data_IF_704280779955
#
_entry.id   IF_704280779955
#
_cell.length_a   1.000
_cell.length_b   1.000
_cell.length_c   1.000
_cell.angle_alpha   90.00
_cell.angle_beta   90.00
_cell.angle_gamma   90.00
#
_symmetry.space_group_name_H-M   'P 1'
#
loop_
_entity.id
_entity.type
_entity.pdbx_description
1 polymer ?
#
# COMPACT_ATOMS: atom_id res chain seq x y z
N UNK A 1 -28.02 58.20 17.40
CA UNK A 1 -27.89 56.27 17.34
C UNK A 1 -27.18 55.46 16.50
N UNK A 2 -26.59 54.49 17.55
CA UNK A 2 -25.50 53.72 17.14
C UNK A 2 -24.56 53.16 15.83
N UNK A 3 -23.67 53.73 15.06
CA UNK A 3 -22.44 52.84 13.90
C UNK A 3 -22.95 51.15 14.36
N UNK A 4 -23.89 50.38 13.44
CA UNK A 4 -23.64 49.06 13.60
C UNK A 4 -22.15 48.93 12.78
N UNK A 5 -21.10 48.36 13.35
CA UNK A 5 -19.88 47.52 13.55
C UNK A 5 -20.44 46.08 12.78
N UNK A 6 -20.08 45.62 11.59
CA UNK A 6 -20.28 43.98 11.35
C UNK A 6 -19.20 43.28 10.69
N UNK A 7 -18.90 42.34 11.92
CA UNK A 7 -17.73 41.85 12.06
C UNK A 7 -18.29 40.70 10.98
N UNK A 8 -17.38 40.61 10.46
CA UNK A 8 -17.88 38.81 9.19
C UNK A 8 -16.32 37.96 9.89
N UNK A 9 -16.86 37.15 10.26
CA UNK A 9 -15.65 35.83 10.96
C UNK A 9 -15.72 34.88 9.58
N UNK A 10 -14.90 34.74 9.29
CA UNK A 10 -14.31 33.94 8.02
C UNK A 10 -13.57 32.67 9.20
N UNK A 11 -14.69 31.93 9.55
CA UNK A 11 -14.19 30.28 9.77
C UNK A 11 -13.72 29.39 8.91
N UNK A 12 -12.40 29.64 8.53
CA UNK A 12 -11.90 28.34 7.57
C UNK A 12 -11.35 27.50 8.97
N UNK A 13 -12.75 26.44 8.58
CA UNK A 13 -12.21 25.31 8.89
C UNK A 13 -11.08 24.43 8.16
N UNK A 14 -10.15 24.61 8.87
CA UNK A 14 -8.92 24.13 8.80
C UNK A 14 -9.44 22.40 8.91
N UNK A 15 -9.20 21.96 7.64
CA UNK A 15 -9.15 20.27 7.84
C UNK A 15 -7.84 20.06 8.73
N UNK A 16 -8.37 18.65 9.67
CA UNK A 16 -7.03 18.80 10.26
C UNK A 16 -6.52 18.10 9.31
N UNK A 17 -4.96 18.50 8.93
CA UNK A 17 -3.30 18.36 8.19
C UNK A 17 -2.88 17.10 8.87
N UNK A 18 -3.16 15.82 8.41
CA UNK A 18 -2.51 14.86 9.02
C UNK A 18 -1.19 14.88 9.70
N UNK A 19 -0.77 15.10 10.71
CA UNK A 19 0.55 15.31 11.17
C UNK A 19 1.29 14.75 10.75
N UNK A 20 2.28 15.20 9.85
CA UNK A 20 3.09 15.00 8.61
C UNK A 20 4.36 14.37 9.93
N UNK A 21 4.23 13.11 9.73
CA UNK A 21 4.71 12.24 10.64
C UNK A 21 6.57 12.27 10.09
N UNK A 22 7.10 13.30 10.43
CA UNK A 22 8.51 13.35 9.69
C UNK A 22 9.43 13.07 10.35
N UNK A 23 9.56 11.54 10.30
CA UNK A 23 10.15 10.34 10.84
C UNK A 23 11.27 10.02 10.30
N UNK A 24 12.39 9.58 10.59
CA UNK A 24 13.68 9.28 9.33
C UNK A 24 13.37 8.28 8.93
N UNK A 25 14.27 8.24 7.88
CA UNK A 25 13.91 6.61 6.83
C UNK A 25 14.62 5.46 7.75
N UNK A 26 15.31 5.91 8.54
CA UNK A 26 15.73 4.46 9.45
C UNK A 26 14.96 4.51 10.79
N UNK A 27 14.24 5.81 11.46
CA UNK A 27 13.14 5.42 12.37
C UNK A 27 12.11 4.20 11.80
N UNK A 28 12.12 4.65 10.59
CA UNK A 28 10.64 3.94 10.07
C UNK A 28 11.15 2.35 9.95
N UNK A 29 12.77 2.02 9.69
CA UNK A 29 12.98 0.74 9.38
C UNK A 29 13.05 0.20 10.96
N UNK A 30 13.26 0.80 11.83
CA UNK A 30 13.07 0.28 13.44
C UNK A 30 11.54 -0.04 13.81
N UNK A 31 10.50 0.90 13.31
CA UNK A 31 9.26 0.74 13.59
C UNK A 31 8.67 -0.46 12.84
N UNK A 32 9.12 -0.43 11.57
CA UNK A 32 8.92 -2.00 10.89
C UNK A 32 9.27 -3.52 11.06
N UNK A 33 10.46 -3.63 11.86
CA UNK A 33 11.38 -4.17 12.53
C UNK A 33 10.55 -5.28 13.92
N UNK A 34 9.91 -3.34 14.83
CA UNK A 34 9.61 -3.90 16.05
C UNK A 34 8.12 -4.40 15.27
N UNK A 35 7.58 -3.73 14.47
CA UNK A 35 5.96 -4.57 13.86
C UNK A 35 6.12 -5.83 13.35
N UNK A 36 6.92 -6.38 12.76
CA UNK A 36 7.09 -7.64 12.34
C UNK A 36 7.71 -8.29 13.38
N UNK A 37 8.56 -7.91 14.44
CA UNK A 37 8.82 -8.83 15.93
C UNK A 37 7.30 -9.22 16.55
N UNK A 38 6.75 -7.82 16.46
CA UNK A 38 4.90 -7.97 16.96
C UNK A 38 4.38 -9.06 16.78
N UNK A 39 4.04 -9.00 15.02
CA UNK A 39 3.41 -9.89 14.60
C UNK A 39 3.99 -11.89 14.55
N UNK A 40 5.38 -11.70 14.74
CA UNK A 40 6.03 -12.80 15.04
C UNK A 40 6.19 -13.50 16.47
N UNK A 41 5.57 -12.78 17.05
CA UNK A 41 5.91 -13.13 18.75
C UNK A 41 4.13 -13.23 19.05
N UNK A 42 3.22 -12.37 18.97
CA UNK A 42 2.10 -11.74 19.67
C UNK A 42 2.37 -10.58 20.85
N UNK A 43 4.19 -10.31 20.88
CA UNK A 43 4.11 -9.46 21.96
C UNK A 43 4.35 -8.01 21.42
N UNK A 44 3.86 -6.75 22.09
CA UNK A 44 3.62 -5.78 21.36
C UNK A 44 5.23 -5.13 21.91
N UNK A 45 5.79 -4.36 20.62
CA UNK A 45 6.73 -3.48 21.09
C UNK A 45 6.22 -2.49 21.69
N UNK A 46 7.29 -1.94 22.57
CA UNK A 46 7.14 -0.49 23.40
C UNK A 46 6.75 0.87 22.80
N UNK A 47 8.02 0.87 21.40
CA UNK A 47 7.66 1.93 20.28
C UNK A 47 5.97 2.08 19.69
N UNK A 48 5.37 1.13 20.22
CA UNK A 48 3.72 1.54 19.72
C UNK A 48 3.02 1.83 20.58
N UNK A 49 3.54 1.88 21.53
CA UNK A 49 2.43 2.12 23.20
C UNK A 49 1.60 3.56 23.34
N UNK A 50 1.76 4.59 22.57
CA UNK A 50 1.24 5.65 22.02
C UNK A 50 0.23 5.96 21.19
N UNK A 51 0.70 4.99 20.31
CA UNK A 51 -0.46 4.91 18.94
C UNK A 51 -1.59 4.39 19.11
N UNK A 52 -2.56 4.81 18.10
CA UNK A 52 -3.95 4.50 18.12
C UNK A 52 -3.71 3.00 16.97
N UNK A 53 -4.18 2.15 17.95
CA UNK A 53 -4.66 0.81 17.39
C UNK A 53 -5.69 0.66 16.76
N UNK A 54 -6.52 0.26 15.67
CA UNK A 54 -7.44 0.29 14.97
C UNK A 54 -7.21 -0.86 14.00
N UNK A 55 -7.90 -1.64 14.39
CA UNK A 55 -8.29 -2.85 13.14
C UNK A 55 -9.96 -2.57 12.41
N UNK A 56 -10.21 -2.91 11.45
CA UNK A 56 -11.51 -2.53 10.02
C UNK A 56 -11.97 -1.14 11.08
N UNK A 57 -10.92 -0.19 10.62
CA UNK A 57 -11.22 1.06 11.09
C UNK A 57 -12.09 1.57 12.72
N UNK A 58 -12.12 0.43 13.86
CA UNK A 58 -12.54 0.63 14.22
C UNK A 58 -11.53 0.53 16.34
N UNK A 59 -11.56 1.10 16.84
CA UNK A 59 -10.74 1.19 18.02
C UNK A 59 -10.59 -0.35 18.58
N UNK A 60 -9.20 -1.07 18.97
CA UNK A 60 -9.10 -2.49 19.15
C UNK A 60 -8.54 -2.27 20.51
N UNK A 61 -8.44 -3.15 21.09
CA UNK A 61 -7.34 -3.63 22.46
C UNK A 61 -6.30 -4.21 21.97
N UNK A 62 -4.95 -3.59 21.67
CA UNK A 62 -4.34 -4.48 20.87
C UNK A 62 -3.14 -5.32 21.73
N UNK A 63 -3.48 -5.40 23.20
CA UNK A 63 -3.47 -7.14 23.67
C UNK A 63 -4.68 -7.85 23.62
N UNK A 64 -5.85 -7.65 22.48
CA UNK A 64 -7.04 -8.71 22.50
C UNK A 64 -6.69 -9.13 20.85
N UNK A 65 -5.95 -7.96 19.87
CA UNK A 65 -6.52 -7.61 18.74
C UNK A 65 -5.46 -8.39 17.71
N UNK A 66 -5.44 -8.55 16.41
CA UNK A 66 -4.41 -9.41 15.34
C UNK A 66 -3.10 -9.61 15.87
N UNK A 67 -2.50 -8.23 16.52
CA UNK A 67 -0.92 -8.06 16.78
C UNK A 67 -0.73 -8.88 18.17
N UNK A 68 -1.36 -9.48 18.74
CA UNK A 68 -1.36 -10.63 19.86
C UNK A 68 -2.12 -11.97 19.32
N UNK A 69 -1.78 -12.36 18.38
CA UNK A 69 -1.81 -13.12 17.81
C UNK A 69 -0.61 -13.70 17.06
N UNK A 70 0.34 -14.70 17.61
CA UNK A 70 1.69 -14.80 16.75
C UNK A 70 1.28 -15.37 15.67
N UNK A 71 1.80 -14.87 14.61
CA UNK A 71 1.70 -15.72 12.62
C UNK A 71 3.63 -16.10 12.73
N UNK A 72 3.09 -16.90 12.04
CA UNK A 72 4.67 -17.52 11.09
C UNK A 72 5.25 -16.47 10.27
N UNK A 73 5.98 -15.82 10.18
CA UNK A 73 6.55 -14.79 8.95
C UNK A 73 7.54 -15.46 8.12
N UNK A 74 7.33 -16.07 6.91
CA UNK A 74 7.88 -16.59 6.21
C UNK A 74 8.68 -15.51 5.31
N UNK A 75 7.98 -14.69 4.89
CA UNK A 75 8.92 -13.74 3.87
C UNK A 75 8.20 -12.09 4.40
N UNK A 76 9.13 -11.09 4.55
CA UNK A 76 8.59 -9.35 4.63
C UNK A 76 9.72 -8.96 2.91
N UNK A 77 8.63 -8.22 2.64
CA UNK A 77 8.75 -6.82 2.04
C UNK A 77 8.95 -5.38 2.75
N UNK A 78 9.44 -4.92 2.80
CA UNK A 78 9.22 -3.70 3.88
C UNK A 78 9.69 -1.94 2.49
N UNK A 79 8.25 -1.19 2.50
CA UNK A 79 8.59 0.20 2.39
C UNK A 79 8.10 1.09 3.25
N UNK A 80 8.78 1.96 2.58
CA UNK A 80 9.12 3.36 3.86
C UNK A 80 8.77 4.75 3.28
N UNK A 81 7.31 5.10 3.78
CA UNK A 81 6.84 6.59 3.32
C UNK A 81 7.40 7.50 4.63
N UNK A 82 8.10 8.68 4.12
CA UNK A 82 8.33 9.47 5.62
C UNK A 82 7.12 10.40 5.65
N UNK A 83 5.59 10.55 5.04
CA UNK A 83 5.13 10.86 5.22
C UNK A 83 3.60 10.54 5.50
N UNK A 84 3.40 9.40 5.57
CA UNK A 84 2.16 8.76 5.51
C UNK A 84 1.85 7.79 7.10
N UNK A 85 0.34 7.26 7.37
CA UNK A 85 0.22 6.41 8.72
C UNK A 85 1.12 5.30 8.59
N UNK A 86 0.83 4.15 9.35
CA UNK A 86 1.01 2.71 8.85
C UNK A 86 -0.80 2.20 8.90
N UNK A 87 -0.65 1.77 7.20
CA UNK A 87 -1.62 0.87 7.28
C UNK A 87 -1.62 -0.74 6.94
N UNK A 88 -2.61 -1.56 7.24
CA UNK A 88 -2.15 -2.50 7.16
C UNK A 88 -3.68 -3.34 6.63
N UNK A 89 -3.29 -3.85 5.45
CA UNK A 89 -4.06 -5.14 4.90
C UNK A 89 -3.83 -6.65 4.97
N UNK A 90 -4.67 -7.68 5.69
CA UNK A 90 -4.10 -8.78 6.12
C UNK A 90 -5.41 -9.65 5.70
N UNK A 91 -5.05 -10.33 4.06
CA UNK A 91 -5.78 -11.69 3.39
C UNK A 91 -5.11 -12.73 4.42
N UNK A 92 -6.31 -13.94 4.78
CA UNK A 92 -6.05 -14.96 4.88
C UNK A 92 -6.77 -16.06 3.63
N UNK A 93 -6.39 -17.16 3.78
CA UNK A 93 -6.94 -18.58 3.28
C UNK A 93 -8.99 -18.30 2.97
N UNK A 94 -9.52 -18.09 1.98
CA UNK A 94 -10.72 -18.05 1.84
C UNK A 94 -11.08 -16.53 0.99
N UNK A 95 -9.84 -15.43 1.09
CA UNK A 95 -9.49 -14.14 0.36
C UNK A 95 -9.59 -14.97 -1.07
N UNK A 96 -10.11 -13.48 -1.68
CA UNK A 96 -10.25 -13.11 -3.62
C UNK A 96 -8.75 -12.80 -3.66
N UNK A 97 -8.28 -13.41 -4.59
CA UNK A 97 -7.99 -14.92 -4.62
C UNK A 97 -6.62 -15.52 -3.98
N UNK A 98 -6.72 -15.39 -2.74
CA UNK A 98 -5.28 -15.46 -1.80
C UNK A 98 -4.23 -16.78 -1.81
N UNK A 99 -3.90 -17.48 -1.90
CA UNK A 99 -2.90 -18.27 -1.85
C UNK A 99 -1.46 -18.19 -1.24
N UNK A 100 -1.33 -18.21 0.00
CA UNK A 100 -0.39 -17.97 0.81
C UNK A 100 0.86 -18.89 0.44
N UNK A 101 1.10 -19.83 0.24
CA UNK A 101 2.43 -20.67 -0.35
C UNK A 101 2.80 -19.99 -2.00
N UNK A 102 1.58 -19.64 -3.12
CA UNK A 102 2.29 -19.16 -4.24
C UNK A 102 2.42 -17.82 -4.25
N UNK A 103 1.72 -16.87 -3.30
CA UNK A 103 2.11 -15.64 -2.93
C UNK A 103 3.47 -15.48 -2.32
N UNK A 104 4.34 -16.56 -1.17
CA UNK A 104 5.19 -16.68 -0.62
C UNK A 104 6.33 -16.88 -2.06
N UNK A 105 6.40 -18.22 -3.07
CA UNK A 105 6.94 -18.30 -3.60
C UNK A 105 7.21 -17.47 -4.78
N UNK A 106 6.13 -16.79 -5.22
CA UNK A 106 6.35 -15.62 -6.30
C UNK A 106 7.37 -14.16 -5.49
N UNK A 107 6.97 -13.65 -4.50
CA UNK A 107 7.19 -12.27 -3.90
C UNK A 107 8.61 -12.69 -3.53
N UNK A 108 8.89 -13.82 -3.16
CA UNK A 108 10.62 -14.39 -2.21
C UNK A 108 11.40 -14.25 -3.23
N UNK A 109 11.21 -14.25 -5.16
CA UNK A 109 11.95 -14.56 -6.06
C UNK A 109 12.43 -13.12 -6.84
N UNK A 110 11.27 -11.90 -6.71
CA UNK A 110 11.31 -10.91 -7.67
C UNK A 110 12.64 -9.96 -6.56
N UNK A 111 13.29 -9.44 -7.24
CA UNK A 111 14.64 -8.53 -6.90
C UNK A 111 14.07 -7.37 -6.64
N UNK A 112 13.69 -6.87 -5.76
CA UNK A 112 13.39 -5.30 -5.11
C UNK A 112 14.75 -4.78 -4.65
N UNK A 113 15.26 -4.38 -5.28
CA UNK A 113 16.89 -3.86 -5.22
C UNK A 113 16.54 -2.26 -4.36
N UNK A 114 17.42 -1.68 -3.68
CA UNK A 114 17.15 -0.35 -3.67
C UNK A 114 17.82 0.53 -4.90
N UNK A 115 17.14 1.39 -5.28
CA UNK A 115 17.63 2.03 -6.37
C UNK A 115 18.79 2.63 -6.34
N UNK A 116 19.43 3.15 -7.07
CA UNK A 116 20.83 3.90 -6.54
C UNK A 116 20.35 5.31 -7.04
N UNK A 117 20.46 6.27 -6.00
CA UNK A 117 19.94 7.73 -5.59
C UNK A 117 19.35 8.46 -6.98
N UNK A 118 20.57 8.48 -8.15
CA UNK A 118 20.57 9.38 -9.21
C UNK A 118 19.74 8.47 -10.84
N UNK A 119 18.99 7.12 -9.94
CA UNK A 119 18.42 6.70 -11.05
C UNK A 119 16.60 6.17 -10.13
N UNK A 120 16.66 6.40 -9.07
CA UNK A 120 15.00 6.77 -8.38
C UNK A 120 14.60 7.37 -9.13
N UNK A 121 13.35 7.49 -9.59
CA UNK A 121 11.96 8.15 -9.71
C UNK A 121 11.67 9.12 -8.76
N UNK A 122 11.55 10.58 -8.83
CA UNK A 122 10.63 11.28 -8.28
C UNK A 122 9.13 10.55 -7.66
N UNK A 123 8.95 10.75 -6.33
CA UNK A 123 7.38 10.40 -5.74
C UNK A 123 6.41 11.02 -6.49
N UNK A 124 6.25 11.90 -7.55
CA UNK A 124 5.18 12.24 -8.34
C UNK A 124 5.60 11.19 -9.48
N UNK A 125 6.46 11.10 -9.90
CA UNK A 125 6.35 9.97 -11.38
C UNK A 125 6.00 9.25 -10.86
N UNK A 126 6.24 7.57 -9.39
CA UNK A 126 5.68 6.71 -9.07
C UNK A 126 4.44 6.62 -8.69
N UNK A 127 3.91 7.89 -8.41
CA UNK A 127 2.89 8.10 -7.75
C UNK A 127 2.01 8.39 -8.68
N UNK A 128 2.25 8.50 -9.76
CA UNK A 128 1.63 8.71 -11.19
C UNK A 128 1.40 7.20 -12.24
N UNK A 129 2.28 6.97 -12.11
CA UNK A 129 2.61 5.36 -12.61
C UNK A 129 1.04 4.31 -11.91
N UNK A 130 1.55 4.59 -10.24
CA UNK A 130 0.26 3.55 -9.79
C UNK A 130 -1.26 4.10 -10.19
N UNK A 131 -1.80 5.16 -9.93
CA UNK A 131 -2.82 6.58 -10.43
C UNK A 131 -3.50 5.76 -12.09
N UNK A 132 -2.18 5.96 -12.71
CA UNK A 132 -2.74 5.51 -14.26
C UNK A 132 -3.05 4.13 -14.44
N UNK A 133 -2.54 2.87 -13.43
CA UNK A 133 -3.24 2.13 -13.73
C UNK A 133 -4.66 1.62 -12.65
N UNK A 134 -4.97 2.43 -11.65
CA UNK A 134 -5.86 2.54 -11.03
C UNK A 134 -6.87 3.04 -11.77
N UNK A 135 -6.55 3.93 -12.75
CA UNK A 135 -7.64 4.93 -13.35
C UNK A 135 -8.04 4.22 -14.71
N UNK A 136 -7.39 3.13 -15.06
CA UNK A 136 -7.79 2.47 -16.46
C UNK A 136 -8.91 1.23 -16.08
N UNK A 137 -8.66 1.15 -14.58
CA UNK A 137 -10.50 0.31 -14.46
C UNK A 137 -11.67 1.12 -14.77
N UNK A 138 -11.51 2.12 -14.88
CA UNK A 138 -12.35 3.73 -15.06
C UNK A 138 -12.49 4.21 -16.74
N UNK A 139 -11.35 3.46 -16.55
CA UNK A 139 -10.88 4.42 -18.07
C UNK A 139 -9.80 3.85 -19.11
N UNK A 140 -11.11 3.05 -20.16
CA UNK A 140 -9.81 2.13 -20.87
C UNK A 140 -8.26 3.05 -21.89
N UNK A 141 -9.19 4.18 -21.81
CA UNK A 141 -7.98 4.98 -22.55
C UNK A 141 -7.19 5.79 -21.88
N UNK A 142 -6.75 5.21 -20.59
CA UNK A 142 -5.31 5.68 -19.71
C UNK A 142 -4.27 4.88 -20.15
N UNK A 143 -3.38 5.88 -20.38
CA UNK A 143 -2.04 5.64 -20.68
C UNK A 143 -1.16 4.67 -19.80
N UNK A 144 -1.03 3.50 -19.74
CA UNK A 144 -0.53 2.83 -18.54
C UNK A 144 1.23 3.08 -18.96
N UNK A 145 2.21 3.23 -18.04
CA UNK A 145 3.41 3.21 -17.95
C UNK A 145 3.79 1.60 -17.79
N UNK A 146 3.16 1.03 -18.56
CA UNK A 146 4.01 -0.40 -18.69
C UNK A 146 5.41 -0.78 -18.83
N UNK A 147 6.09 -1.53 -18.16
CA UNK A 147 7.23 -1.76 -18.61
C UNK A 147 7.17 -3.30 -19.19
N UNK A 148 8.77 -3.35 -19.80
CA UNK A 148 9.09 -4.91 -20.27
C UNK A 148 10.29 -5.39 -19.96
N UNK A 149 10.78 -6.57 -19.26
CA UNK A 149 9.75 -7.30 -18.84
C UNK A 149 8.52 -6.80 -17.58
N UNK A 150 7.44 -7.27 -17.03
CA UNK A 150 6.98 -6.95 -15.98
C UNK A 150 5.82 -7.78 -15.61
N UNK A 151 5.49 -8.12 -14.43
CA UNK A 151 4.99 -9.22 -13.70
C UNK A 151 4.00 -9.35 -12.86
N UNK A 152 2.82 -9.41 -12.43
CA UNK A 152 1.62 -9.09 -11.86
C UNK A 152 1.38 -10.28 -10.95
N UNK A 153 1.74 -10.11 -9.63
CA UNK A 153 1.40 -10.90 -8.48
C UNK A 153 -0.01 -10.51 -8.30
N UNK A 154 -1.16 -11.31 -7.97
CA UNK A 154 -2.64 -11.82 -7.87
C UNK A 154 -2.78 -12.67 -6.92
N UNK A 155 -3.13 -12.63 -5.63
CA UNK A 155 -3.61 -13.83 -4.23
C UNK A 155 -2.56 -14.82 -4.79
N UNK A 156 -1.67 -14.66 -5.22
CA UNK A 156 -0.75 -16.06 -5.49
C UNK A 156 -0.71 -16.37 -7.05
N UNK A 157 -1.62 -15.65 -7.57
CA UNK A 157 -1.25 -16.16 -9.41
C UNK A 157 -0.11 -15.36 -10.27
N UNK A 158 0.49 -15.72 -10.74
CA UNK A 158 1.68 -14.46 -11.54
C UNK A 158 1.65 -14.79 -12.61
N UNK A 159 1.64 -13.22 -13.66
CA UNK A 159 1.47 -13.56 -15.03
C UNK A 159 3.17 -13.88 -15.57
N UNK A 160 4.09 -13.75 -14.92
CA UNK A 160 5.44 -13.98 -15.39
C UNK A 160 5.95 -14.83 -15.56
N UNK A 161 6.46 -15.29 -16.91
CA UNK A 161 7.20 -17.00 -16.74
C UNK A 161 8.78 -16.04 -16.86
N UNK A 162 9.38 -15.48 -15.85
CA UNK A 162 10.86 -15.01 -16.43
C UNK A 162 11.44 -14.69 -17.43
N UNK A 163 10.47 -14.31 -18.73
CA UNK A 163 10.82 -13.88 -19.74
C UNK A 163 11.06 -12.45 -20.09
N UNK A 164 12.10 -11.96 -20.79
CA UNK A 164 11.51 -10.60 -20.92
C UNK A 164 10.81 -10.20 -22.09
N UNK A 165 9.75 -10.65 -22.32
CA UNK A 165 8.40 -10.23 -23.00
C UNK A 165 7.53 -10.47 -21.86
N UNK A 166 7.36 -10.82 -20.81
CA UNK A 166 6.61 -10.56 -19.53
C UNK A 166 6.23 -9.63 -19.65
N UNK A 167 4.94 -9.63 -19.30
CA UNK A 167 3.68 -8.47 -19.21
C UNK A 167 2.66 -8.59 -17.96
N UNK A 168 2.27 -7.15 -17.01
CA UNK A 168 1.56 -6.97 -16.10
C UNK A 168 -0.06 -6.22 -16.85
N UNK A 169 0.00 -6.14 -17.97
CA UNK A 169 -0.83 -6.00 -18.74
C UNK A 169 -1.79 -6.98 -19.39
N UNK A 170 -1.75 -8.17 -18.42
CA UNK A 170 -2.66 -9.19 -18.83
C UNK A 170 -3.89 -9.44 -17.91
N UNK A 171 -5.02 -9.19 -18.55
CA UNK A 171 -6.66 -9.55 -18.03
C UNK A 171 -6.98 -8.41 -17.42
N UNK A 172 -6.17 -6.87 -17.50
CA UNK A 172 -7.01 -6.03 -16.65
C UNK A 172 -8.24 -5.84 -16.53
N UNK A 173 -8.93 -6.03 -15.07
CA UNK A 173 -10.49 -5.50 -15.41
C UNK A 173 -10.61 -4.35 -15.79
N UNK A 174 -12.47 -3.75 -16.15
CA UNK A 174 -12.47 -2.57 -16.58
C UNK A 174 -14.02 -2.42 -15.57
N UNK A 175 -14.48 -1.48 -15.59
CA UNK A 175 -15.80 -0.97 -14.97
C UNK A 175 -15.79 -1.40 -13.53
N UNK A 176 -15.20 -1.62 -12.92
CA UNK A 176 -14.48 -1.57 -11.27
C UNK A 176 -14.20 -0.20 -10.45
N UNK A 177 -14.68 0.29 -9.84
CA UNK A 177 -14.24 1.53 -9.24
C UNK A 177 -13.42 1.23 -8.32
N UNK A 178 -12.02 2.14 -8.34
CA UNK A 178 -11.25 2.17 -7.27
C UNK A 178 -10.82 3.32 -6.95
N UNK A 179 -11.37 3.18 -5.72
CA UNK A 179 -11.77 4.59 -4.39
C UNK A 179 -11.18 4.98 -3.36
N UNK A 180 -11.27 6.36 -3.09
CA UNK A 180 -10.64 6.18 -1.19
C UNK A 180 -8.78 5.71 -1.18
N UNK A 181 -8.02 6.66 -2.35
CA UNK A 181 -6.50 6.27 -2.29
C UNK A 181 -5.89 6.73 -1.41
N UNK A 182 -4.91 6.12 -0.49
CA UNK A 182 -4.60 6.61 0.32
C UNK A 182 -2.90 5.71 -0.12
N UNK A 183 -1.79 6.38 -0.33
CA UNK A 183 -0.37 5.85 -0.79
C UNK A 183 0.53 5.89 0.40
N UNK A 184 1.52 5.07 0.26
CA UNK A 184 2.51 4.39 0.51
C UNK A 184 3.79 4.42 -0.38
N UNK A 185 4.38 5.67 -0.76
CA UNK A 185 5.62 5.78 -1.53
C UNK A 185 6.64 5.71 -1.10
N UNK A 186 7.54 4.78 -1.61
CA UNK A 186 9.25 4.79 -1.12
C UNK A 186 10.29 4.90 -2.59
N UNK A 187 10.54 5.86 -2.82
CA UNK A 187 11.56 6.30 -3.81
C UNK A 187 12.64 5.63 -4.08
N UNK A 188 13.00 4.88 -2.37
CA UNK A 188 14.46 4.16 -2.36
C UNK A 188 14.48 2.81 -3.23
N UNK A 189 13.06 1.73 -3.36
CA UNK A 189 13.02 1.09 -4.15
C UNK A 189 11.85 1.31 -5.18
N UNK A 190 12.03 2.75 -5.49
CA UNK A 190 10.77 2.91 -6.53
C UNK A 190 9.36 2.50 -6.25
N UNK A 191 8.85 2.20 -5.20
CA UNK A 191 7.40 1.07 -4.75
C UNK A 191 6.36 2.18 -4.71
N UNK A 192 5.32 2.21 -5.00
CA UNK A 192 4.00 2.88 -4.50
C UNK A 192 2.62 1.33 -3.88
N UNK A 193 2.63 1.46 -3.29
CA UNK A 193 1.46 0.70 -2.69
C UNK A 193 0.25 2.08 -2.14
N UNK A 194 -1.10 1.55 -2.95
CA UNK A 194 -2.28 2.08 -2.95
C UNK A 194 -2.93 1.64 -1.90
N UNK A 195 -3.58 1.96 -0.68
CA UNK A 195 -4.62 1.35 -0.35
C UNK A 195 -5.83 2.04 -0.61
N UNK A 196 -7.14 0.74 -0.85
CA UNK A 196 -8.44 1.80 -1.82
C UNK A 196 -9.70 1.06 -1.41
N UNK A 197 -10.31 1.54 -2.16
CA UNK A 197 -11.48 0.91 -1.52
C UNK A 197 -12.11 0.03 -3.14
N UNK A 198 -11.81 -1.58 -3.19
CA UNK A 198 -12.26 -1.82 -4.26
C UNK A 198 -13.57 -2.00 -4.58
N UNK A 199 -13.99 -1.90 -5.85
CA UNK A 199 -15.48 -1.92 -6.40
C UNK A 199 -16.92 -1.53 -5.59
N UNK A 200 -18.44 -1.44 -6.11
CA UNK A 200 -19.41 -0.74 -5.30
C UNK A 200 -19.33 -1.25 -4.06
N UNK A 201 -18.58 -2.43 -3.45
CA UNK A 201 -18.50 -2.96 -2.17
C UNK A 201 -17.46 -2.55 -1.52
N UNK A 202 -17.17 -1.65 -1.66
CA UNK A 202 -15.79 -0.84 -1.17
C UNK A 202 -14.73 -1.83 -0.43
N UNK A 203 -14.38 -2.87 -0.78
CA UNK A 203 -13.57 -4.07 -0.56
C UNK A 203 -12.75 -3.35 -0.03
N UNK A 204 -11.81 -3.69 1.22
CA UNK A 204 -10.53 -3.10 1.73
C UNK A 204 -9.51 -3.95 0.79
N UNK A 205 -8.11 -3.24 0.11
CA UNK A 205 -7.54 -3.76 -1.23
C UNK A 205 -6.34 -2.97 -1.57
N UNK A 206 -5.51 -3.44 -1.53
CA UNK A 206 -3.90 -2.76 -1.68
C UNK A 206 -3.67 -3.34 -3.15
N UNK A 207 -2.51 -2.19 -4.08
CA UNK A 207 -2.30 -2.30 -4.93
C UNK A 207 -0.45 -1.93 -4.82
N UNK A 208 0.08 -2.68 -5.14
CA UNK A 208 1.39 -1.87 -5.40
C UNK A 208 2.16 -2.52 -5.85
N UNK A 209 2.68 -1.17 -6.63
CA UNK A 209 3.64 -0.93 -7.93
C UNK A 209 4.89 -0.81 -7.62
N UNK A 210 6.12 -1.77 -8.43
CA UNK A 210 7.28 -1.50 -8.37
C UNK A 210 7.45 -0.96 -9.72
N UNK A 211 7.67 0.52 -9.78
CA UNK A 211 8.58 1.39 -10.86
C UNK A 211 10.02 1.93 -10.91
N UNK A 212 10.22 2.13 -12.39
CA UNK A 212 11.67 2.06 -12.45
C UNK A 212 11.92 2.28 -14.12
N UNK A 213 12.82 3.99 -13.72
CA UNK A 213 12.50 4.81 -14.81
C UNK A 213 11.00 5.52 -15.68
N UNK A 214 10.21 5.30 -14.65
CA UNK A 214 8.98 5.98 -15.09
C UNK A 214 8.24 4.55 -15.41
N UNK A 215 8.69 3.33 -15.51
CA UNK A 215 7.88 1.92 -15.83
C UNK A 215 7.70 1.07 -15.08
N UNK A 216 6.32 0.53 -15.25
CA UNK A 216 6.28 -0.77 -14.12
C UNK A 216 6.95 -2.05 -14.53
N UNK A 217 7.79 -2.40 -13.20
CA UNK A 217 8.71 -4.13 -12.76
C UNK A 217 7.61 -5.12 -12.49
N UNK A 218 6.87 -4.76 -11.62
CA UNK A 218 5.85 -5.67 -10.79
C UNK A 218 4.86 -5.05 -10.15
N UNK A 219 3.47 -5.25 -9.90
CA UNK A 219 2.76 -5.29 -9.79
C UNK A 219 1.79 -6.21 -8.68
N UNK A 220 1.59 -6.18 -7.37
CA UNK A 220 1.26 -6.80 -6.88
C UNK A 220 0.05 -6.21 -6.05
N UNK A 221 -1.24 -7.47 -5.70
CA UNK A 221 -2.58 -6.54 -5.80
C UNK A 221 -3.04 -7.98 -4.17
N UNK A 222 -3.64 -7.20 -3.75
CA UNK A 222 -4.22 -7.91 -2.26
C UNK A 222 -5.35 -6.97 -1.86
N UNK A 223 -6.51 -8.24 -1.82
CA UNK A 223 -8.00 -7.96 -1.60
C UNK A 223 -8.70 -8.67 -0.17
N UNK A 224 -8.86 -8.27 0.92
CA UNK A 224 -9.29 -8.61 2.63
C UNK A 224 -11.11 -8.83 2.05
N UNK A 225 -11.16 -9.81 1.58
CA UNK A 225 -12.60 -10.11 1.25
C UNK A 225 -13.72 -10.55 2.74
N UNK A 226 -12.81 -10.89 3.81
CA UNK A 226 -12.99 -11.51 5.12
C UNK A 226 -13.21 -13.02 5.10
N UNK A 227 -12.04 -13.79 4.32
CA UNK A 227 -11.72 -15.10 4.22
C UNK A 227 -12.81 -15.58 6.13
N UNK A 228 -12.87 -17.05 6.21
CA UNK A 228 -13.32 -17.54 7.43
C UNK A 228 -12.69 -17.28 8.36
#
# INVERSE_FOLDING_TARGET
MLLQSLIVVFTAIARPTLAQCNLSYSALQQITGDYISSQATGAFATTASSATYTENFRPVNVSTGLLSRPLRVNHTRSIHDTTEQIDSIVTDAGDWPFNATGTQYYASREDWFVIPQEKRDTRDTIKKAGDAYLDLFNNPSVVVPWGTPCARLEGGAYTGRGLPTDSCNVGVPSGVPLTNRRYVIDETVGSVDVFLDFGNNKIPDSHEFRVEKGRFRFAHTMTATGGP
#
